data_IF_512894489534
#
_entry.id   IF_512894489534
#
_cell.length_a   1.000
_cell.length_b   1.000
_cell.length_c   1.000
_cell.angle_alpha   90.00
_cell.angle_beta   90.00
_cell.angle_gamma   90.00
#
_symmetry.space_group_name_H-M   'P 1'
#
loop_
_entity.id
_entity.type
_entity.pdbx_description
1 polymer ?
#
# COMPACT_ATOMS: atom_id res chain seq x y z
N UNK A 1 14.38 14.11 19.44
CA UNK A 1 13.38 12.99 19.48
C UNK A 1 12.84 12.54 20.72
N UNK A 2 12.02 13.53 21.15
CA UNK A 2 12.22 13.98 23.01
C UNK A 2 11.63 12.77 23.69
N UNK A 3 11.15 11.81 23.75
CA UNK A 3 10.77 10.71 24.26
C UNK A 3 9.23 11.33 25.03
N UNK A 4 8.71 12.35 24.42
CA UNK A 4 7.18 12.91 25.03
C UNK A 4 6.40 11.75 24.67
N UNK A 5 5.72 10.74 25.85
CA UNK A 5 4.33 10.30 26.12
C UNK A 5 3.51 11.26 25.91
N UNK A 6 2.41 11.00 25.22
CA UNK A 6 0.93 11.52 25.13
C UNK A 6 -0.25 10.27 24.84
N UNK A 7 -1.14 10.95 25.63
CA UNK A 7 -2.09 9.95 25.67
C UNK A 7 -3.49 10.31 25.88
N UNK A 8 -3.22 11.75 25.52
CA UNK A 8 -4.55 12.13 25.00
C UNK A 8 -5.08 12.34 23.75
N UNK A 9 -6.31 11.55 23.33
CA UNK A 9 -6.49 12.13 21.52
C UNK A 9 -5.91 12.88 20.69
N UNK A 10 -6.43 14.05 21.22
CA UNK A 10 -6.10 15.90 20.79
C UNK A 10 -4.68 15.84 20.49
N UNK A 11 -3.74 15.75 21.96
CA UNK A 11 -2.14 15.98 21.54
C UNK A 11 -1.60 14.79 20.89
N UNK A 12 -2.35 13.45 20.70
CA UNK A 12 -1.89 12.16 20.13
C UNK A 12 -1.53 12.64 18.61
N UNK A 13 -3.15 13.13 18.37
CA UNK A 13 -2.90 13.37 17.13
C UNK A 13 -2.34 14.23 16.26
N UNK A 14 -1.77 15.72 16.97
CA UNK A 14 -0.97 17.03 16.57
C UNK A 14 0.11 16.71 16.70
N UNK A 15 0.73 15.65 17.38
CA UNK A 15 2.36 15.03 17.72
C UNK A 15 2.52 14.06 16.53
N UNK A 16 1.75 13.39 16.13
CA UNK A 16 1.67 12.28 14.68
C UNK A 16 1.50 13.46 13.72
N UNK A 17 0.82 14.01 13.77
CA UNK A 17 0.86 15.17 12.37
C UNK A 17 1.95 15.98 12.36
N UNK A 18 2.99 16.20 13.24
CA UNK A 18 3.80 17.41 13.73
C UNK A 18 4.89 16.35 12.88
N UNK A 19 5.54 15.31 13.40
CA UNK A 19 6.10 14.11 13.02
C UNK A 19 6.51 14.21 11.66
N UNK A 20 5.27 13.58 11.13
CA UNK A 20 5.30 13.21 9.34
C UNK A 20 5.15 14.59 8.76
N UNK A 21 4.82 15.52 9.42
CA UNK A 21 4.55 16.76 8.36
C UNK A 21 6.16 17.54 8.11
N UNK A 22 7.14 17.08 9.33
CA UNK A 22 8.52 17.78 9.58
C UNK A 22 9.16 16.27 8.60
N UNK A 23 8.74 15.37 8.81
CA UNK A 23 10.07 13.88 8.46
C UNK A 23 9.73 14.42 6.57
N UNK A 24 8.44 14.56 5.74
CA UNK A 24 7.91 14.45 4.84
C UNK A 24 8.38 15.60 4.61
N UNK A 25 8.52 16.55 5.13
CA UNK A 25 8.48 18.37 4.91
C UNK A 25 9.92 17.90 3.34
N UNK A 26 9.63 18.57 2.15
CA UNK A 26 10.55 18.64 1.14
C UNK A 26 12.04 19.74 1.66
N UNK A 27 13.11 19.22 1.82
CA UNK A 27 14.02 19.84 1.72
C UNK A 27 14.42 20.64 0.71
N UNK A 28 15.19 21.87 0.26
CA UNK A 28 14.60 22.62 -0.69
C UNK A 28 16.67 22.16 -1.42
N UNK A 29 17.20 21.10 -1.43
CA UNK A 29 18.44 20.84 -1.45
C UNK A 29 18.60 20.36 -3.25
N UNK A 30 19.27 20.88 -3.71
CA UNK A 30 19.77 20.61 -5.31
C UNK A 30 19.72 18.63 -5.31
N UNK A 31 18.57 18.66 -5.78
CA UNK A 31 18.45 17.03 -6.44
C UNK A 31 19.36 17.13 -7.20
N UNK A 32 20.44 15.97 -7.54
CA UNK A 32 21.29 15.62 -8.88
C UNK A 32 20.36 15.52 -9.98
N UNK A 33 20.38 15.64 -11.26
CA UNK A 33 19.71 15.08 -12.43
C UNK A 33 20.32 14.17 -12.94
N UNK A 34 19.99 13.48 -13.70
CA UNK A 34 20.10 12.01 -14.05
C UNK A 34 20.17 12.01 -15.72
N UNK A 35 20.90 13.16 -16.23
CA UNK A 35 20.52 13.52 -17.60
C UNK A 35 21.62 13.10 -18.47
N UNK A 36 22.81 12.77 -17.39
CA UNK A 36 24.03 11.55 -18.26
C UNK A 36 24.21 10.45 -18.22
N UNK A 37 22.80 9.85 -17.19
CA UNK A 37 22.92 8.39 -17.01
C UNK A 37 21.99 7.38 -18.35
N UNK A 38 22.87 7.12 -18.71
CA UNK A 38 22.72 6.18 -19.78
C UNK A 38 21.85 4.95 -19.13
N UNK A 39 20.54 4.77 -18.88
CA UNK A 39 19.96 3.72 -18.07
C UNK A 39 19.49 2.84 -19.55
N UNK A 40 19.73 1.40 -19.25
CA UNK A 40 18.64 0.24 -20.21
C UNK A 40 17.82 0.83 -20.79
N UNK A 41 17.02 0.90 -21.32
CA UNK A 41 15.71 0.97 -21.52
C UNK A 41 14.92 -0.54 -22.57
N UNK A 42 14.05 -0.63 -22.14
CA UNK A 42 12.93 -1.79 -22.50
C UNK A 42 13.04 -1.44 -24.14
N UNK A 43 12.85 -2.56 -24.92
CA UNK A 43 12.49 -2.66 -26.21
C UNK A 43 10.68 -2.46 -26.33
N UNK A 44 10.34 -2.47 -27.49
CA UNK A 44 9.23 -1.98 -27.47
C UNK A 44 8.47 -3.36 -26.99
N UNK A 45 8.75 -4.64 -27.52
CA UNK A 45 8.17 -5.82 -26.70
C UNK A 45 8.15 -6.15 -25.80
N UNK A 46 9.32 -5.38 -24.57
CA UNK A 46 9.23 -5.87 -23.44
C UNK A 46 8.03 -4.81 -22.93
N UNK A 47 8.15 -3.30 -23.07
CA UNK A 47 7.54 -2.56 -23.03
C UNK A 47 5.87 -2.92 -23.05
N UNK A 48 5.41 -3.65 -24.30
CA UNK A 48 3.74 -3.98 -24.24
C UNK A 48 3.84 -4.93 -23.93
N UNK A 49 4.76 -6.11 -23.39
CA UNK A 49 4.53 -7.01 -22.16
C UNK A 49 3.96 -6.81 -20.58
N UNK A 50 4.76 -5.37 -20.05
CA UNK A 50 4.46 -4.89 -19.15
C UNK A 50 2.83 -4.40 -18.92
N UNK A 51 1.91 -3.85 -20.02
CA UNK A 51 1.11 -3.18 -19.78
C UNK A 51 -0.45 -4.41 -20.11
N UNK A 52 -0.10 -5.00 -20.46
CA UNK A 52 -1.11 -6.85 -20.89
C UNK A 52 -2.03 -6.67 -19.64
N UNK A 53 -3.27 -6.60 -20.37
CA UNK A 53 -4.53 -7.34 -18.87
C UNK A 53 -4.18 -8.35 -18.15
N UNK A 54 -4.34 -8.46 -16.96
CA UNK A 54 -4.30 -9.06 -16.03
C UNK A 54 -5.08 -10.72 -16.08
N UNK A 55 -4.22 -11.82 -15.89
CA UNK A 55 -4.65 -12.87 -16.01
C UNK A 55 -5.57 -12.97 -14.47
N UNK A 56 -6.48 -14.07 -14.49
CA UNK A 56 -7.15 -14.59 -13.33
C UNK A 56 -6.08 -15.61 -12.59
N UNK A 57 -4.91 -16.29 -12.58
CA UNK A 57 -4.33 -16.70 -12.22
C UNK A 57 -2.71 -15.81 -11.58
N UNK A 58 -2.87 -14.74 -12.61
CA UNK A 58 -1.47 -13.45 -11.84
C UNK A 58 -2.35 -12.71 -10.43
N UNK A 59 -3.75 -12.39 -10.77
CA UNK A 59 -4.81 -12.09 -9.93
C UNK A 59 -4.67 -12.62 -8.56
N UNK A 60 -4.84 -14.25 -8.87
CA UNK A 60 -5.25 -15.28 -7.68
C UNK A 60 -3.80 -15.42 -6.72
N UNK A 61 -2.70 -15.51 -7.90
CA UNK A 61 -1.64 -15.35 -7.35
C UNK A 61 -1.35 -14.28 -6.22
N UNK A 62 -1.29 -13.13 -6.53
CA UNK A 62 -1.39 -11.81 -5.40
C UNK A 62 -2.17 -11.86 -4.69
N UNK A 63 -3.36 -12.84 -4.63
CA UNK A 63 -4.43 -12.93 -3.63
C UNK A 63 -3.80 -13.51 -2.48
N UNK A 64 -2.99 -14.84 -2.66
CA UNK A 64 -1.94 -15.94 -2.37
C UNK A 64 -0.65 -15.54 -1.68
N UNK A 65 -0.25 -14.52 -2.08
CA UNK A 65 0.87 -14.06 -1.46
C UNK A 65 0.69 -13.26 -0.28
N UNK A 66 -0.77 -12.95 0.16
CA UNK A 66 -1.21 -11.83 0.99
C UNK A 66 -1.02 -12.69 2.16
N UNK A 67 -0.60 -12.30 3.41
CA UNK A 67 -1.37 -13.17 4.61
C UNK A 67 -2.53 -13.13 5.06
N UNK A 68 -3.33 -14.27 5.31
CA UNK A 68 -4.65 -14.10 5.24
C UNK A 68 -5.26 -13.57 6.79
N UNK A 69 -4.44 -13.38 7.78
CA UNK A 69 -4.82 -12.80 8.79
C UNK A 69 -4.03 -10.99 9.09
N UNK A 70 -3.99 -10.44 7.87
CA UNK A 70 -3.92 -9.27 7.92
C UNK A 70 -5.02 -8.53 8.30
N UNK A 71 -4.68 -7.12 9.00
CA UNK A 71 -5.54 -6.34 9.12
C UNK A 71 -6.81 -5.97 8.87
N UNK A 72 -7.78 -6.36 8.88
CA UNK A 72 -9.20 -6.47 7.53
C UNK A 72 -9.07 -4.54 7.36
N UNK A 73 -10.03 -4.33 6.15
CA UNK A 73 -10.11 -2.78 6.35
C UNK A 73 -11.47 -2.84 6.67
N UNK A 74 -12.02 -1.66 6.74
CA UNK A 74 -13.04 -0.84 7.28
C UNK A 74 -14.38 -1.17 7.02
N UNK A 75 -14.54 -2.32 5.98
CA UNK A 75 -15.57 -3.34 6.01
C UNK A 75 -15.33 -4.94 6.36
N UNK A 76 -14.42 -4.75 7.29
CA UNK A 76 -14.47 -6.55 8.05
C UNK A 76 -13.77 -7.44 7.05
N UNK A 77 -13.31 -7.20 6.24
CA UNK A 77 -12.56 -8.03 5.05
C UNK A 77 -11.59 -8.18 5.24
N UNK A 78 -10.82 -9.54 5.59
CA UNK A 78 -9.13 -9.98 4.81
C UNK A 78 -9.26 -10.97 3.96
N UNK A 79 -7.78 -11.32 3.86
CA UNK A 79 -7.54 -12.02 2.71
C UNK A 79 -7.95 -13.37 2.90
N UNK A 80 -7.95 -14.18 3.85
CA UNK A 80 -8.25 -14.74 4.26
C UNK A 80 -9.73 -15.48 3.73
N UNK A 81 -10.77 -14.19 3.95
CA UNK A 81 -11.96 -14.24 3.02
C UNK A 81 -12.28 -14.33 1.85
N UNK A 82 -11.25 -13.63 1.03
CA UNK A 82 -10.83 -13.55 -0.31
C UNK A 82 -10.59 -15.76 -0.96
N UNK A 83 -9.88 -15.75 -0.16
CA UNK A 83 -9.02 -16.63 -0.25
C UNK A 83 -10.11 -18.21 -0.04
N UNK A 84 -11.08 -18.14 1.13
CA UNK A 84 -12.07 -19.05 1.18
C UNK A 84 -12.91 -18.41 -0.07
N UNK A 85 -13.49 -17.57 -0.30
CA UNK A 85 -14.87 -16.94 -1.33
C UNK A 85 -14.11 -17.27 -2.66
N UNK A 86 -12.80 -17.28 -2.90
CA UNK A 86 -12.33 -17.03 -4.24
C UNK A 86 -13.18 -17.97 -5.43
N UNK A 87 -14.18 -18.92 -5.21
CA UNK A 87 -14.70 -19.47 -6.78
C UNK A 87 -16.10 -18.72 -6.74
N UNK A 88 -16.67 -17.54 -5.61
CA UNK A 88 -17.79 -17.39 -5.56
C UNK A 88 -17.50 -15.53 -6.36
N UNK A 89 -16.19 -15.27 -5.64
CA UNK A 89 -15.89 -13.67 -5.56
C UNK A 89 -14.81 -13.25 -7.39
N UNK A 90 -14.49 -14.38 -7.85
CA UNK A 90 -13.13 -14.10 -8.72
C UNK A 90 -13.63 -13.89 -9.89
N UNK A 91 -15.21 -13.77 -10.27
CA UNK A 91 -15.53 -13.40 -11.50
C UNK A 91 -15.78 -11.65 -11.30
N UNK A 92 -16.07 -10.89 -9.76
CA UNK A 92 -16.74 -9.68 -9.74
C UNK A 92 -14.73 -8.76 -9.51
N UNK A 93 -13.85 -9.75 -8.58
CA UNK A 93 -12.91 -9.24 -8.53
C UNK A 93 -12.30 -8.95 -9.89
N UNK A 94 -12.16 -9.67 -10.97
CA UNK A 94 -11.68 -9.88 -12.28
C UNK A 94 -12.53 -8.78 -12.95
N UNK A 95 -13.64 -8.32 -13.10
CA UNK A 95 -14.28 -7.09 -13.75
C UNK A 95 -13.96 -6.13 -13.29
N UNK A 96 -13.31 -6.16 -11.76
CA UNK A 96 -13.22 -4.76 -10.87
C UNK A 96 -11.55 -4.31 -11.55
N UNK A 97 -10.82 -5.16 -11.26
CA UNK A 97 -9.48 -4.84 -11.71
C UNK A 97 -9.00 -4.83 -13.46
N UNK A 98 -9.94 -5.07 -14.13
CA UNK A 98 -10.25 -5.11 -15.54
C UNK A 98 -10.75 -3.60 -16.13
N UNK A 99 -11.84 -3.13 -15.56
CA UNK A 99 -11.89 -1.94 -15.40
C UNK A 99 -10.98 -0.94 -14.72
N UNK A 100 -10.48 -1.04 -13.95
CA UNK A 100 -9.21 -0.40 -13.50
C UNK A 100 -8.05 -0.14 -14.51
N UNK A 101 -7.66 -1.62 -15.21
CA UNK A 101 -6.55 -1.57 -16.28
C UNK A 101 -6.96 -0.92 -16.88
N UNK A 102 -8.29 -0.87 -17.98
CA UNK A 102 -9.02 0.05 -19.03
C UNK A 102 -9.00 1.13 -18.87
N UNK A 103 -9.59 2.01 -17.45
CA UNK A 103 -9.72 3.44 -16.86
C UNK A 103 -8.65 4.20 -16.33
N UNK A 104 -7.97 3.16 -15.58
CA UNK A 104 -6.51 4.00 -14.99
C UNK A 104 -7.34 4.83 -13.24
N UNK A 105 -8.28 4.03 -12.91
CA UNK A 105 -9.69 4.86 -12.04
C UNK A 105 -10.02 3.44 -10.74
N UNK A 106 -9.12 3.86 -9.81
CA UNK A 106 -9.85 3.44 -8.75
C UNK A 106 -11.30 3.85 -7.66
N UNK A 107 -11.88 2.91 -7.24
CA UNK A 107 -13.03 3.92 -6.45
C UNK A 107 -12.32 4.93 -5.07
N UNK A 108 -12.66 5.80 -4.31
CA UNK A 108 -12.36 6.44 -3.83
C UNK A 108 -12.40 5.47 -2.07
N UNK A 109 -13.59 4.82 -2.15
CA UNK A 109 -13.56 4.07 -0.97
C UNK A 109 -12.54 2.86 -0.68
N UNK A 110 -11.74 2.66 -2.14
CA UNK A 110 -10.30 1.40 -1.76
C UNK A 110 -9.47 2.01 -1.18
N UNK A 111 -9.11 3.40 -0.83
CA UNK A 111 -7.88 3.68 -0.61
C UNK A 111 -8.64 4.51 1.36
N UNK A 112 -9.86 3.65 1.54
CA UNK A 112 -10.22 3.63 3.27
C UNK A 112 -9.93 3.04 3.50
N UNK A 113 -8.96 3.56 4.80
CA UNK A 113 -8.32 2.70 5.80
C UNK A 113 -8.56 3.00 6.95
N UNK A 114 -8.27 2.02 8.17
CA UNK A 114 -8.47 2.48 9.78
C UNK A 114 -6.86 2.46 10.14
N UNK A 115 -6.68 3.96 10.91
CA UNK A 115 -4.99 3.90 11.39
C UNK A 115 -5.39 2.82 12.55
N UNK A 116 -4.76 1.73 12.90
CA UNK A 116 -4.10 1.58 14.28
C UNK A 116 -3.08 1.91 14.74
N UNK A 117 -2.78 2.64 15.72
CA UNK A 117 -1.37 2.43 16.71
C UNK A 117 -1.00 1.36 17.13
N UNK A 118 -0.33 0.45 17.04
CA UNK A 118 0.75 0.00 18.25
C UNK A 118 1.95 -0.26 18.45
N UNK A 119 1.68 0.00 20.20
CA UNK A 119 3.06 0.68 20.41
C UNK A 119 4.01 -0.20 20.56
N UNK A 120 5.47 -0.18 19.81
CA UNK A 120 6.37 -1.20 19.82
C UNK A 120 7.05 -1.13 21.81
N UNK A 121 6.84 -2.60 21.66
CA UNK A 121 6.98 -3.08 22.90
C UNK A 121 9.01 -2.59 23.05
N UNK A 122 9.31 -1.78 23.69
CA UNK A 122 11.12 -1.27 24.12
C UNK A 122 11.79 -2.33 25.34
N UNK A 123 11.42 -3.53 25.24
CA UNK A 123 11.94 -4.82 25.96
C UNK A 123 13.09 -5.18 25.26
N UNK A 124 13.78 -4.86 24.26
CA UNK A 124 15.01 -4.95 23.52
C UNK A 124 16.01 -4.25 24.03
N UNK A 125 16.23 -3.07 24.10
CA UNK A 125 17.29 -2.22 24.43
C UNK A 125 17.84 -2.41 26.03
N UNK A 126 18.43 -2.86 27.04
CA UNK A 126 18.59 -3.58 27.96
C UNK A 126 19.49 -4.50 27.89
N UNK A 127 20.77 -4.63 27.19
CA UNK A 127 22.31 -5.44 27.44
C UNK A 127 23.03 -4.44 27.28
#
# INVERSE_FOLDING_TARGET
>A
ADGLRVEVVQPVHQAVFSHFSSHFRASNTARPTVDDLHFRTLSFVEGGSLVKPFSVEEVRAAVWDCDSYKSPGPDGINFGFLKEFWLEMRDDIMRFITEFHRNGKLTKEINSTFIALIPKDFTGMAN
#
